data_IF_790251807428
#
_entry.id   IF_790251807428
#
_cell.length_a   1.000
_cell.length_b   1.000
_cell.length_c   1.000
_cell.angle_alpha   90.00
_cell.angle_beta   90.00
_cell.angle_gamma   90.00
#
_symmetry.space_group_name_H-M   'P 1'
#
loop_
_entity.id
_entity.type
_entity.pdbx_description
1 polymer ?
#
# COMPACT_ATOMS: atom_id res chain seq x y z
N UNK A 1 -18.16 21.14 -28.35
CA UNK A 1 -18.12 21.65 -26.88
C UNK A 1 -17.28 20.91 -25.63
N UNK A 2 -17.13 22.07 -24.82
CA UNK A 2 -16.65 21.87 -23.52
C UNK A 2 -15.35 21.01 -23.26
N UNK A 3 -14.34 21.97 -23.37
CA UNK A 3 -13.18 21.36 -22.02
C UNK A 3 -13.98 21.60 -21.14
N UNK A 4 -13.00 20.71 -20.22
CA UNK A 4 -12.40 21.02 -18.56
C UNK A 4 -11.79 19.52 -17.90
N UNK A 5 -10.74 19.63 -17.35
CA UNK A 5 -10.07 20.48 -16.31
C UNK A 5 -8.66 20.10 -15.79
N UNK A 6 -7.93 21.32 -16.05
CA UNK A 6 -6.58 20.94 -15.42
C UNK A 6 -6.68 21.62 -13.99
N UNK A 7 -6.16 20.96 -12.84
CA UNK A 7 -5.14 22.19 -11.64
C UNK A 7 -4.35 20.66 -11.36
N UNK A 8 -3.22 20.89 -10.16
CA UNK A 8 -2.65 22.11 -9.97
C UNK A 8 -1.17 21.79 -10.03
N UNK A 9 0.15 22.79 -10.10
CA UNK A 9 1.13 22.50 -9.99
C UNK A 9 1.21 23.47 -8.73
N UNK A 10 1.70 23.19 -7.35
CA UNK A 10 1.85 24.78 -6.59
C UNK A 10 3.92 24.66 -6.55
N UNK A 11 3.99 25.93 -7.52
CA UNK A 11 5.08 26.86 -7.04
C UNK A 11 4.62 27.70 -6.19
N UNK A 12 5.56 27.61 -4.91
CA UNK A 12 5.92 28.70 -3.75
C UNK A 12 7.35 29.66 -4.01
N UNK A 13 6.57 30.68 -3.79
CA UNK A 13 7.79 31.85 -4.85
C UNK A 13 7.88 32.60 -2.97
N UNK A 14 9.11 32.63 -2.57
CA UNK A 14 9.25 33.74 -1.72
C UNK A 14 10.47 34.51 -2.08
N UNK A 15 9.78 35.67 -2.53
CA UNK A 15 10.49 36.82 -2.79
C UNK A 15 11.02 38.00 -1.44
N UNK A 16 12.58 37.97 -1.19
CA UNK A 16 12.83 38.84 -0.35
C UNK A 16 14.24 39.85 -0.90
N UNK A 17 13.89 40.58 -1.35
CA UNK A 17 14.78 41.88 -1.84
C UNK A 17 14.83 42.64 -0.44
N UNK A 18 16.28 42.74 -0.02
CA UNK A 18 16.41 44.38 0.71
C UNK A 18 17.88 44.01 0.43
N UNK A 19 18.33 44.89 0.36
CA UNK A 19 19.85 45.99 0.10
C UNK A 19 20.79 45.83 0.87
N UNK A 20 21.97 45.46 0.91
CA UNK A 20 22.90 45.85 1.93
C UNK A 20 24.47 45.59 1.28
N UNK A 21 25.34 46.29 1.51
CA UNK A 21 27.22 46.17 0.92
C UNK A 21 27.61 45.82 2.43
N UNK A 22 28.10 44.76 2.29
CA UNK A 22 29.87 44.50 3.26
C UNK A 22 29.90 44.37 4.48
N UNK A 23 30.36 42.53 4.88
CA UNK A 23 31.95 43.13 5.51
C UNK A 23 31.88 41.67 5.90
N UNK A 24 33.24 41.44 5.71
CA UNK A 24 33.27 40.16 5.94
C UNK A 24 33.60 39.30 7.52
N UNK A 25 33.50 38.33 7.82
CA UNK A 25 33.82 37.65 9.13
C UNK A 25 32.33 37.41 9.89
N UNK A 26 31.82 36.01 9.71
CA UNK A 26 31.16 35.26 10.94
C UNK A 26 31.55 33.55 10.46
N UNK A 27 31.76 33.01 11.58
CA UNK A 27 32.03 31.51 10.75
C UNK A 27 30.65 31.53 11.89
N UNK A 28 29.53 30.62 11.17
CA UNK A 28 27.91 30.01 11.14
C UNK A 28 27.69 28.75 10.78
N UNK A 29 28.36 27.48 10.47
CA UNK A 29 28.03 26.08 10.21
C UNK A 29 26.58 26.55 10.67
N UNK A 30 26.00 26.27 9.55
CA UNK A 30 23.96 26.00 9.87
C UNK A 30 23.76 24.62 9.60
N UNK A 31 23.24 23.98 10.58
CA UNK A 31 23.10 22.60 10.66
C UNK A 31 22.08 22.29 10.43
N UNK A 32 20.73 23.11 10.14
CA UNK A 32 19.30 22.71 10.03
C UNK A 32 19.05 22.00 8.37
N UNK A 33 20.07 21.89 7.23
CA UNK A 33 19.31 21.64 6.04
C UNK A 33 19.83 19.72 6.22
N UNK A 34 20.39 19.13 6.81
CA UNK A 34 20.59 17.40 7.14
C UNK A 34 20.10 17.34 7.82
N UNK A 35 19.47 17.95 8.66
CA UNK A 35 18.69 16.91 10.07
C UNK A 35 17.13 16.90 8.84
N UNK A 36 16.82 17.75 8.49
CA UNK A 36 15.48 17.47 7.58
C UNK A 36 15.71 16.67 7.04
N UNK A 37 16.28 16.52 5.68
CA UNK A 37 16.43 15.20 4.87
C UNK A 37 16.90 13.86 5.72
N UNK A 38 17.18 13.60 6.96
CA UNK A 38 17.13 12.45 7.58
C UNK A 38 16.20 12.26 8.27
N UNK A 39 15.48 12.77 8.56
CA UNK A 39 13.93 13.02 9.51
C UNK A 39 12.92 12.52 8.20
N UNK A 40 12.93 12.97 6.67
CA UNK A 40 11.79 13.05 6.14
C UNK A 40 12.46 11.69 5.20
N UNK A 41 13.89 10.82 4.72
CA UNK A 41 13.82 9.67 4.98
C UNK A 41 13.64 9.00 5.86
N UNK A 42 13.46 8.95 6.92
CA UNK A 42 12.97 8.40 8.54
C UNK A 42 12.03 8.28 8.15
N UNK A 43 11.08 9.08 7.87
CA UNK A 43 9.33 9.48 7.96
C UNK A 43 9.20 8.59 6.65
N UNK A 44 9.66 8.43 5.53
CA UNK A 44 9.52 7.62 4.33
C UNK A 44 9.12 5.76 4.58
N UNK A 45 10.73 6.05 5.29
CA UNK A 45 10.81 4.69 5.70
C UNK A 45 9.72 4.07 6.72
N UNK A 46 9.31 4.42 7.43
CA UNK A 46 8.54 4.47 8.45
C UNK A 46 7.11 3.90 7.82
N UNK A 47 6.85 4.57 6.91
CA UNK A 47 5.38 4.12 6.02
C UNK A 47 5.09 3.02 5.88
N UNK A 48 3.72 2.36 6.09
CA UNK A 48 3.15 1.17 5.75
C UNK A 48 3.26 0.68 4.42
N UNK A 49 3.87 -0.14 3.71
CA UNK A 49 3.41 -0.50 2.95
C UNK A 49 2.01 -0.90 2.24
N UNK A 50 2.09 0.09 1.40
CA UNK A 50 0.58 0.10 0.51
C UNK A 50 0.87 -1.48 -0.47
N UNK A 51 0.07 -2.47 -0.10
CA UNK A 51 -0.32 -3.39 -1.24
C UNK A 51 -1.58 -3.72 -1.22
N UNK A 52 -2.23 -3.59 -2.89
CA UNK A 52 -3.43 -3.94 -3.56
C UNK A 52 -3.46 -5.02 -3.81
N UNK A 53 -4.94 -5.37 -3.60
CA UNK A 53 -5.82 -6.68 -3.80
C UNK A 53 -7.10 -6.42 -5.00
N UNK A 54 -7.02 -6.88 -6.52
CA UNK A 54 -8.39 -6.89 -6.86
C UNK A 54 -8.63 -7.88 -8.18
N UNK A 55 -9.67 -8.24 -7.99
CA UNK A 55 -10.06 -9.83 -8.61
C UNK A 55 -11.76 -9.06 -9.34
N UNK A 56 -11.93 -10.55 -9.55
CA UNK A 56 -13.44 -10.78 -9.62
C UNK A 56 -13.93 -11.98 -9.27
N UNK A 57 -14.58 -12.02 -7.94
CA UNK A 57 -14.86 -13.05 -7.27
C UNK A 57 -16.20 -13.54 -7.25
N UNK A 58 -16.76 -14.80 -7.11
CA UNK A 58 -17.82 -15.45 -7.48
C UNK A 58 -17.91 -16.82 -6.13
N UNK A 59 -18.35 -16.32 -5.20
CA UNK A 59 -17.90 -17.41 -4.20
C UNK A 59 -17.03 -16.67 -2.78
N UNK A 60 -16.46 -17.65 -2.18
CA UNK A 60 -15.65 -17.38 -0.94
C UNK A 60 -14.39 -18.17 -0.95
N UNK A 61 -13.62 -17.31 -0.02
CA UNK A 61 -12.37 -17.84 0.28
C UNK A 61 -11.39 -17.19 1.08
N UNK A 62 -10.23 -17.20 1.58
CA UNK A 62 -8.96 -16.66 2.29
C UNK A 62 -7.68 -16.54 1.63
N UNK A 63 -7.71 -15.10 1.65
CA UNK A 63 -5.94 -15.32 1.27
C UNK A 63 -5.07 -15.12 2.72
N UNK A 64 -4.30 -16.48 2.84
CA UNK A 64 -3.17 -16.68 3.77
C UNK A 64 -2.30 -15.75 3.31
N UNK A 65 -2.10 -14.50 4.23
CA UNK A 65 -0.74 -13.95 4.17
C UNK A 65 0.18 -14.39 5.76
N UNK A 66 1.12 -14.73 5.21
CA UNK A 66 2.56 -15.14 6.39
C UNK A 66 4.12 -14.34 5.50
N UNK A 67 4.95 -14.53 6.65
CA UNK A 67 5.62 -13.69 5.87
C UNK A 67 6.93 -14.45 4.52
N UNK A 68 6.70 -15.87 4.57
CA UNK A 68 6.95 -16.54 3.39
C UNK A 68 6.32 -16.87 2.29
N UNK A 69 4.87 -16.72 2.43
CA UNK A 69 3.78 -17.13 1.55
C UNK A 69 3.05 -16.54 1.70
N UNK A 70 2.01 -16.07 0.43
CA UNK A 70 0.45 -15.66 0.44
C UNK A 70 -0.35 -16.92 -0.83
N UNK A 71 -1.21 -17.00 -0.19
CA UNK A 71 -1.77 -17.68 -1.36
C UNK A 71 -3.43 -17.93 -0.85
N UNK A 72 -4.21 -18.20 -2.03
CA UNK A 72 -5.77 -17.78 -1.66
C UNK A 72 -6.11 -19.63 -1.48
N UNK A 73 -7.10 -19.82 -0.80
CA UNK A 73 -7.15 -20.97 0.19
C UNK A 73 -9.49 -20.53 -0.66
N UNK A 74 -9.34 -21.54 -1.36
CA UNK A 74 -10.68 -21.73 -1.75
C UNK A 74 -11.83 -22.41 -0.90
N UNK A 75 -12.96 -21.79 -1.05
CA UNK A 75 -13.92 -22.50 -0.15
C UNK A 75 -15.57 -22.61 -0.83
N UNK A 76 -16.00 -21.62 -1.45
CA UNK A 76 -17.10 -22.19 -2.21
C UNK A 76 -17.12 -21.54 -3.91
N UNK A 77 -17.99 -21.82 -4.35
CA UNK A 77 -18.90 -21.73 -5.76
C UNK A 77 -17.43 -21.58 -7.16
N UNK A 78 -17.02 -20.51 -7.17
CA UNK A 78 -16.14 -20.74 -8.55
C UNK A 78 -14.67 -20.10 -8.02
N UNK A 79 -13.86 -20.55 -8.77
CA UNK A 79 -12.40 -19.81 -8.01
C UNK A 79 -12.39 -18.26 -8.54
N UNK A 80 -11.82 -17.10 -7.62
CA UNK A 80 -11.50 -15.59 -8.29
C UNK A 80 -10.67 -15.77 -9.26
N UNK A 81 -11.10 -14.61 -10.93
CA UNK A 81 -10.58 -14.82 -11.79
C UNK A 81 -10.17 -13.50 -11.95
N UNK A 82 -9.16 -13.48 -13.08
CA UNK A 82 -8.42 -11.83 -13.15
C UNK A 82 -7.65 -11.20 -11.87
N UNK A 83 -7.14 -11.72 -11.23
CA UNK A 83 -6.63 -11.49 -9.36
C UNK A 83 -5.32 -11.09 -10.32
N UNK A 84 -5.26 -9.83 -9.67
CA UNK A 84 -3.90 -8.63 -9.21
C UNK A 84 -3.31 -8.74 -8.29
N UNK A 85 -2.16 -8.50 -7.87
CA UNK A 85 -1.14 -9.22 -6.85
C UNK A 85 -0.53 -7.76 -6.75
N UNK A 86 -0.50 -6.55 -6.34
CA UNK A 86 0.04 -4.88 -6.33
C UNK A 86 0.34 -4.69 -7.42
N UNK A 87 -1.04 -4.63 -8.34
CA UNK A 87 -1.07 -4.74 -9.89
C UNK A 87 -0.63 -5.81 -11.16
N UNK A 88 0.15 -6.74 -10.30
CA UNK A 88 0.94 -7.65 -11.12
C UNK A 88 -0.18 -8.81 -11.32
N UNK A 89 -0.66 -8.95 -12.38
CA UNK A 89 -1.29 -10.32 -12.64
C UNK A 89 -0.66 -11.68 -11.65
N UNK A 90 -2.08 -12.24 -10.84
CA UNK A 90 -2.00 -13.53 -10.13
C UNK A 90 -2.56 -14.60 -10.77
N UNK A 91 -2.09 -15.57 -11.40
CA UNK A 91 -2.71 -16.36 -12.09
C UNK A 91 -2.79 -17.86 -11.38
N UNK A 92 -1.49 -17.95 -10.40
CA UNK A 92 -1.47 -19.80 -9.74
C UNK A 92 -1.77 -18.93 -8.13
N UNK A 93 -2.94 -19.04 -7.53
CA UNK A 93 -4.02 -18.19 -6.65
C UNK A 93 -3.14 -19.32 -5.13
N UNK A 94 -2.96 -20.14 -5.66
CA UNK A 94 -2.18 -21.35 -4.57
C UNK A 94 -0.59 -21.14 -4.20
N UNK A 95 -0.34 -19.99 -5.40
CA UNK A 95 1.71 -19.86 -5.36
C UNK A 95 1.55 -18.66 -4.77
N UNK A 96 2.61 -17.97 -4.19
CA UNK A 96 3.31 -16.97 -3.68
C UNK A 96 3.34 -15.97 -4.65
N UNK A 97 2.98 -14.78 -4.97
CA UNK A 97 3.35 -14.03 -6.32
C UNK A 97 5.28 -13.76 -5.74
N UNK A 98 5.65 -13.43 -6.88
CA UNK A 98 6.85 -13.65 -6.49
C UNK A 98 7.28 -11.93 -6.02
N UNK A 99 6.79 -10.90 -6.09
CA UNK A 99 7.46 -9.81 -5.48
C UNK A 99 6.96 -9.96 -3.80
N UNK A 100 5.76 -10.85 -3.76
CA UNK A 100 5.99 -11.05 -1.92
C UNK A 100 6.80 -11.41 -1.66
N UNK A 101 7.85 -13.02 -1.82
CA UNK A 101 9.59 -13.08 -1.71
C UNK A 101 10.30 -11.84 -1.35
N UNK A 102 10.32 -10.67 -2.02
CA UNK A 102 11.14 -9.62 -1.51
C UNK A 102 10.62 -8.72 -0.66
N UNK A 103 9.35 -8.73 -0.12
CA UNK A 103 9.02 -7.69 0.92
C UNK A 103 8.46 -8.29 2.21
N UNK A 104 7.88 -9.37 1.92
CA UNK A 104 7.03 -9.99 3.09
C UNK A 104 7.57 -10.06 4.56
N UNK A 105 9.12 -10.43 4.20
CA UNK A 105 9.94 -10.82 5.49
C UNK A 105 10.38 -9.39 5.96
N UNK A 106 10.08 -8.48 5.71
CA UNK A 106 10.61 -7.12 5.84
C UNK A 106 8.89 -6.12 6.55
N UNK A 107 8.17 -6.82 7.04
CA UNK A 107 7.04 -6.50 7.35
C UNK A 107 6.16 -6.75 8.84
N UNK A 108 5.89 -6.33 9.33
CA UNK A 108 5.29 -6.27 10.83
C UNK A 108 3.43 -6.67 10.47
N UNK A 109 3.13 -8.29 9.79
CA UNK A 109 2.20 -8.55 9.65
C UNK A 109 1.04 -8.54 10.37
N UNK A 110 1.50 -8.54 11.74
CA UNK A 110 0.57 -8.34 13.21
C UNK A 110 -0.10 -6.73 13.43
N UNK A 111 0.52 -5.80 12.52
CA UNK A 111 0.30 -4.78 12.65
C UNK A 111 -0.89 -4.41 11.56
N UNK A 112 -1.04 -5.16 10.20
CA UNK A 112 -1.53 -4.77 9.26
C UNK A 112 -3.25 -4.44 9.04
N UNK A 113 -3.69 -3.74 8.63
CA UNK A 113 -5.11 -3.13 8.57
C UNK A 113 -5.81 -3.09 7.00
N UNK A 114 -6.37 -2.88 6.47
CA UNK A 114 -7.58 -2.80 5.38
C UNK A 114 -7.51 -0.72 5.84
N UNK A 115 -6.85 -0.35 4.47
CA UNK A 115 -6.96 0.99 4.79
C UNK A 115 -8.44 1.23 3.50
N UNK A 116 -8.66 0.48 2.53
CA UNK A 116 -9.76 0.98 1.59
C UNK A 116 -10.29 -0.51 0.90
N UNK A 117 -11.10 -0.96 1.13
CA UNK A 117 -11.99 -1.94 0.41
C UNK A 117 -13.10 -1.76 -0.58
N UNK A 118 -13.75 -2.09 -1.69
CA UNK A 118 -14.86 -2.21 -2.44
C UNK A 118 -15.55 -3.41 -2.67
N UNK A 119 -16.37 -3.56 -2.69
CA UNK A 119 -17.24 -5.52 -3.12
C UNK A 119 -18.32 -5.06 -2.73
N UNK A 120 -19.06 -6.33 -3.08
CA UNK A 120 -20.73 -6.48 -3.10
C UNK A 120 -21.17 -6.50 -1.81
N UNK A 121 -19.77 -7.72 -0.81
CA UNK A 121 -20.27 -8.19 -0.29
C UNK A 121 -18.88 -7.74 1.23
N UNK A 122 -18.63 -9.03 1.23
CA UNK A 122 -17.77 -9.16 2.87
C UNK A 122 -16.31 -9.52 2.08
N UNK A 123 -15.66 -8.32 2.72
CA UNK A 123 -13.74 -8.10 2.61
C UNK A 123 -13.74 -7.85 4.19
N UNK A 124 -12.59 -9.09 4.50
CA UNK A 124 -12.45 -9.41 6.51
C UNK A 124 -10.95 -9.72 6.32
N UNK A 125 -10.65 -8.36 6.85
CA UNK A 125 -8.83 -8.75 7.82
C UNK A 125 -9.36 -9.50 9.12
N UNK A 126 -8.56 -10.92 9.29
CA UNK A 126 -8.22 -11.73 10.89
C UNK A 126 -6.83 -11.91 11.13
N UNK A 127 -6.31 -11.53 11.96
CA UNK A 127 -4.84 -11.86 12.50
C UNK A 127 -4.72 -13.05 13.26
N UNK A 128 -3.36 -13.57 12.66
CA UNK A 128 -3.17 -14.80 13.32
C UNK A 128 -1.80 -14.82 13.68
N UNK A 129 -1.56 -16.09 14.30
CA UNK A 129 0.01 -15.98 14.81
C UNK A 129 1.09 -15.98 14.13
N UNK A 130 0.96 -16.41 12.83
CA UNK A 130 1.49 -16.00 11.57
C UNK A 130 1.85 -15.06 10.97
N UNK A 131 0.83 -13.86 11.00
CA UNK A 131 0.47 -13.23 9.88
C UNK A 131 -0.82 -12.51 9.83
N UNK A 132 -1.68 -13.03 8.86
CA UNK A 132 -2.99 -12.79 8.81
C UNK A 132 -3.95 -13.19 7.67
N UNK A 133 -5.14 -13.40 7.78
CA UNK A 133 -6.24 -14.07 6.89
C UNK A 133 -6.81 -12.49 6.34
N UNK A 134 -6.71 -12.47 4.86
CA UNK A 134 -7.82 -11.82 4.15
C UNK A 134 -9.04 -13.03 3.51
N UNK A 135 -10.56 -12.39 3.91
CA UNK A 135 -11.21 -13.06 3.63
C UNK A 135 -11.69 -11.81 2.57
N UNK A 136 -12.65 -12.65 1.22
CA UNK A 136 -13.36 -12.59 0.37
C UNK A 136 -14.64 -13.25 0.22
N UNK A 137 -15.34 -12.93 0.40
CA UNK A 137 -16.92 -13.62 -0.07
C UNK A 137 -17.76 -12.94 -0.42
N UNK A 138 -18.06 -13.44 -1.30
CA UNK A 138 -19.22 -12.93 -2.74
C UNK A 138 -20.46 -14.10 -2.82
N UNK A 139 -21.72 -14.09 -1.73
CA UNK A 139 -22.50 -14.57 -1.24
C UNK A 139 -24.02 -14.39 -2.63
N UNK A 140 -23.83 -12.86 -3.26
CA UNK A 140 -24.97 -12.86 -4.34
C UNK A 140 -24.16 -13.65 -5.62
N UNK A 141 -26.00 -14.60 -6.19
CA UNK A 141 -25.66 -14.58 -7.55
C UNK A 141 -24.70 -14.30 -8.64
N UNK A 142 -23.76 -14.96 -9.24
CA UNK A 142 -22.74 -14.63 -10.17
C UNK A 142 -21.75 -13.89 -9.28
N UNK A 143 -21.03 -13.62 -10.38
CA UNK A 143 -19.54 -12.93 -10.14
C UNK A 143 -19.45 -11.20 -9.73
N UNK A 144 -18.52 -10.78 -9.10
CA UNK A 144 -18.25 -9.45 -8.63
C UNK A 144 -17.18 -8.78 -8.56
N UNK A 145 -17.09 -7.18 -8.80
CA UNK A 145 -15.40 -7.20 -8.79
C UNK A 145 -15.27 -6.59 -7.51
N UNK A 146 -13.79 -7.02 -6.95
CA UNK A 146 -13.39 -6.79 -5.30
C UNK A 146 -11.98 -6.02 -5.86
N UNK A 147 -11.87 -5.00 -4.63
CA UNK A 147 -10.38 -4.22 -4.92
C UNK A 147 -10.45 -4.02 -3.24
N UNK A 148 -9.12 -4.52 -2.85
CA UNK A 148 -8.57 -4.14 -1.07
C UNK A 148 -7.20 -3.47 -1.26
N UNK A 149 -7.08 -1.98 -0.72
CA UNK A 149 -5.92 -1.83 -0.14
C UNK A 149 -5.72 -2.12 0.89
N UNK A 150 -4.43 -2.91 1.58
CA UNK A 150 -4.06 -3.55 2.90
C UNK A 150 -2.51 -2.21 3.46
N UNK A 151 -3.14 -1.99 4.13
CA UNK A 151 -1.44 -1.14 5.07
C UNK A 151 -1.01 -2.14 5.91
N UNK A 152 0.52 -1.90 5.50
CA UNK A 152 1.33 -3.43 6.44
C UNK A 152 2.45 -2.36 6.48
N UNK A 153 2.59 -2.30 8.51
CA UNK A 153 4.13 -1.38 8.92
C UNK A 153 5.12 -2.25 8.29
N UNK A 154 6.53 -1.67 8.15
CA UNK A 154 7.65 -1.86 8.11
C UNK A 154 7.77 -2.81 9.33
N UNK A 155 8.57 -3.33 9.75
CA UNK A 155 9.43 -3.98 10.58
C UNK A 155 10.80 -2.85 11.16
N UNK A 156 10.86 -2.54 12.18
CA UNK A 156 11.96 -2.01 12.73
C UNK A 156 13.12 -3.20 13.43
#
# INVERSE_FOLDING_TARGET
MKTFLQIMLCLIVATGLSYGAQSLDDVGTSPERSDNATAFDAALSAQPKLLRISGRFDGSGRIRFTRRVVRYEHKSWQPPSRVLFDGEPWTKLDRTPAPWRDFGTRLDLSKAWIAKRKGRDVIALEHTPDGFDLYICDSPNGSGDYSVTLAIPRRK
#
